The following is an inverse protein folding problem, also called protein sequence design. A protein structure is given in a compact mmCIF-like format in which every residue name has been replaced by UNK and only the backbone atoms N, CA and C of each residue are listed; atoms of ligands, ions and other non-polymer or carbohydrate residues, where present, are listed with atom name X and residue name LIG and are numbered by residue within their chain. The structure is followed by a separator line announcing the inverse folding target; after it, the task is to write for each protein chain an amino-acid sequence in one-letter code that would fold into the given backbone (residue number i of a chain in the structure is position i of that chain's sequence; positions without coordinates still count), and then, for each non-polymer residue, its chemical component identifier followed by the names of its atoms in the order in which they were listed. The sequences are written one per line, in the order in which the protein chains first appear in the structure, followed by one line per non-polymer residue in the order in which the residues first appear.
data_IF_188566298124
#
_entry.id   IF_188566298124
#
_cell.length_a   1.000
_cell.length_b   1.000
_cell.length_c   1.000
_cell.angle_alpha   90.00
_cell.angle_beta   90.00
_cell.angle_gamma   90.00
#
_symmetry.space_group_name_H-M   'P 1'
#
loop_
_entity.id
_entity.type
_entity.pdbx_description
1 polymer ?
2 non-polymer ?
3 non-polymer ?
4 non-polymer ?
5 water ?
#
# COMPACT_ATOMS: atom_id res chain seq x y z
N UNK A 2 1.09 -0.97 -22.55
CA UNK A 2 2.11 -1.78 -21.91
C UNK A 2 1.58 -3.18 -21.59
N UNK A 3 2.43 -4.18 -21.79
CA UNK A 3 2.01 -5.56 -21.56
C UNK A 3 1.79 -5.85 -20.09
N UNK A 4 2.47 -5.13 -19.20
CA UNK A 4 2.29 -5.35 -17.77
C UNK A 4 0.97 -4.79 -17.24
N UNK A 5 0.23 -4.05 -18.04
CA UNK A 5 -1.07 -3.54 -17.66
C UNK A 5 -2.21 -4.40 -18.18
N UNK A 6 -1.92 -5.50 -18.88
CA UNK A 6 -2.95 -6.40 -19.33
C UNK A 6 -3.55 -7.17 -18.16
N UNK A 7 -4.77 -7.66 -18.35
CA UNK A 7 -5.51 -8.36 -17.32
C UNK A 7 -5.80 -9.79 -17.75
N UNK A 8 -5.83 -10.69 -16.78
CA UNK A 8 -6.25 -12.05 -17.02
C UNK A 8 -7.75 -12.11 -17.30
N UNK A 9 -8.26 -13.31 -17.57
CA UNK A 9 -9.70 -13.46 -17.70
C UNK A 9 -10.38 -13.39 -16.33
N UNK A 10 -9.72 -13.92 -15.30
CA UNK A 10 -10.26 -13.83 -13.94
C UNK A 10 -10.22 -12.39 -13.43
N UNK A 11 -9.11 -11.69 -13.68
CA UNK A 11 -9.01 -10.29 -13.25
C UNK A 11 -10.04 -9.42 -13.94
N UNK A 12 -10.27 -9.65 -15.24
CA UNK A 12 -11.29 -8.88 -15.95
C UNK A 12 -12.69 -9.19 -15.42
N UNK A 13 -12.93 -10.45 -15.02
CA UNK A 13 -14.23 -10.80 -14.47
C UNK A 13 -14.48 -10.10 -13.14
N UNK A 14 -13.48 -10.12 -12.25
CA UNK A 14 -13.65 -9.49 -10.94
C UNK A 14 -13.80 -7.99 -11.07
N UNK A 15 -13.10 -7.37 -12.02
CA UNK A 15 -13.20 -5.92 -12.18
C UNK A 15 -14.58 -5.53 -12.69
N UNK A 16 -15.15 -6.31 -13.61
CA UNK A 16 -16.50 -6.02 -14.08
C UNK A 16 -17.54 -6.26 -12.99
N UNK A 17 -17.34 -7.31 -12.18
CA UNK A 17 -18.28 -7.60 -11.11
C UNK A 17 -18.29 -6.48 -10.07
N UNK A 18 -17.12 -5.87 -9.81
CA UNK A 18 -17.07 -4.77 -8.86
C UNK A 18 -17.83 -3.56 -9.38
N UNK A 19 -17.60 -3.18 -10.64
CA UNK A 19 -18.29 -2.04 -11.22
C UNK A 19 -19.79 -2.31 -11.36
N UNK A 20 -20.17 -3.56 -11.63
CA UNK A 20 -21.59 -3.89 -11.73
C UNK A 20 -22.27 -3.73 -10.37
N UNK A 21 -21.64 -4.21 -9.29
CA UNK A 21 -22.20 -4.02 -7.96
C UNK A 21 -22.14 -2.56 -7.54
N UNK A 22 -21.13 -1.82 -8.01
CA UNK A 22 -20.99 -0.42 -7.62
C UNK A 22 -22.08 0.45 -8.25
N UNK A 23 -22.55 0.10 -9.45
CA UNK A 23 -23.61 0.87 -10.09
C UNK A 23 -24.89 0.85 -9.27
N UNK A 24 -25.12 -0.21 -8.50
CA UNK A 24 -26.33 -0.34 -7.69
C UNK A 24 -26.30 0.52 -6.43
N UNK A 25 -25.16 1.07 -6.06
CA UNK A 25 -25.01 1.72 -4.75
C UNK A 25 -25.74 3.05 -4.73
N UNK A 26 -25.30 4.00 -5.55
CA UNK A 26 -25.87 5.33 -5.53
C UNK A 26 -25.13 6.25 -4.58
N UNK A 27 -25.79 7.36 -4.24
CA UNK A 27 -25.18 8.37 -3.39
C UNK A 27 -25.05 7.86 -1.96
N UNK A 28 -23.84 8.01 -1.40
CA UNK A 28 -23.57 7.54 -0.06
C UNK A 28 -24.02 8.58 0.97
N UNK A 29 -24.76 8.13 1.97
CA UNK A 29 -25.21 8.98 3.07
C UNK A 29 -24.86 8.32 4.39
N UNK A 30 -24.64 9.14 5.41
CA UNK A 30 -24.12 8.64 6.68
C UNK A 30 -25.09 7.69 7.36
N UNK A 31 -26.39 8.02 7.35
CA UNK A 31 -27.38 7.21 8.04
C UNK A 31 -27.60 5.84 7.41
N UNK A 32 -27.03 5.59 6.22
CA UNK A 32 -27.21 4.32 5.54
C UNK A 32 -26.16 3.28 5.94
N UNK A 33 -25.34 3.57 6.94
CA UNK A 33 -24.25 2.69 7.34
C UNK A 33 -24.45 2.20 8.77
N UNK A 34 -24.26 0.91 8.98
CA UNK A 34 -24.23 0.31 10.30
C UNK A 34 -22.85 -0.28 10.53
N UNK A 35 -22.24 0.07 11.67
CA UNK A 35 -20.89 -0.40 11.96
C UNK A 35 -20.91 -1.88 12.31
N UNK A 36 -19.92 -2.61 11.79
CA UNK A 36 -19.76 -4.03 12.06
C UNK A 36 -18.59 -4.28 13.00
N UNK A 37 -17.42 -3.75 12.67
CA UNK A 37 -16.23 -3.90 13.51
C UNK A 37 -15.25 -2.79 13.13
N UNK A 38 -14.26 -2.59 14.00
CA UNK A 38 -13.21 -1.63 13.76
C UNK A 38 -12.02 -2.35 13.11
N UNK A 39 -11.70 -1.97 11.87
CA UNK A 39 -10.62 -2.62 11.14
C UNK A 39 -9.24 -2.15 11.61
N UNK A 40 -9.15 -0.95 12.15
CA UNK A 40 -7.87 -0.42 12.59
C UNK A 40 -7.83 1.08 12.48
N UNK A 41 -6.78 1.66 13.06
CA UNK A 41 -6.53 3.09 13.00
C UNK A 41 -5.32 3.39 12.14
N UNK A 42 -5.34 4.54 11.46
CA UNK A 42 -4.23 4.92 10.62
C UNK A 42 -4.46 6.19 9.80
N UNK A 43 -3.45 7.06 9.81
CA UNK A 43 -3.41 8.26 8.98
C UNK A 43 -4.56 9.20 9.33
N UNK A 44 -4.63 9.56 10.60
CA UNK A 44 -5.53 10.57 11.10
C UNK A 44 -6.98 10.16 11.23
N UNK A 45 -7.31 8.91 10.93
CA UNK A 45 -8.69 8.48 11.00
C UNK A 45 -8.79 7.00 11.29
N UNK A 46 -9.91 6.61 11.91
CA UNK A 46 -10.21 5.22 12.21
C UNK A 46 -10.96 4.62 11.02
N UNK A 47 -10.62 3.38 10.68
CA UNK A 47 -11.28 2.65 9.60
C UNK A 47 -12.19 1.60 10.20
N UNK A 48 -13.45 1.62 9.78
CA UNK A 48 -14.45 0.67 10.24
C UNK A 48 -14.89 -0.25 9.11
N UNK A 49 -15.08 -1.52 9.43
CA UNK A 49 -15.81 -2.43 8.55
C UNK A 49 -17.30 -2.16 8.75
N UNK A 50 -17.96 -1.66 7.71
CA UNK A 50 -19.35 -1.24 7.82
C UNK A 50 -20.18 -1.97 6.77
N UNK A 51 -21.49 -1.96 7.00
CA UNK A 51 -22.46 -2.51 6.06
C UNK A 51 -23.30 -1.36 5.50
N UNK A 52 -23.32 -1.25 4.17
CA UNK A 52 -24.21 -0.30 3.51
C UNK A 52 -25.60 -0.91 3.52
N UNK A 53 -26.43 -0.47 4.46
CA UNK A 53 -27.72 -1.11 4.70
C UNK A 53 -28.62 -1.24 3.47
N UNK A 54 -28.76 -0.22 2.58
CA UNK A 54 -29.61 -0.40 1.40
C UNK A 54 -29.13 -1.46 0.44
N UNK A 55 -27.85 -1.38 0.05
CA UNK A 55 -27.33 -2.31 -0.94
C UNK A 55 -26.87 -3.62 -0.33
N UNK A 56 -26.68 -3.67 0.99
CA UNK A 56 -26.20 -4.87 1.65
C UNK A 56 -24.71 -5.13 1.52
N UNK A 57 -23.99 -4.31 0.76
CA UNK A 57 -22.56 -4.52 0.59
C UNK A 57 -21.80 -4.25 1.88
N UNK A 58 -20.63 -4.88 2.00
CA UNK A 58 -19.71 -4.63 3.10
C UNK A 58 -18.59 -3.73 2.59
N UNK A 59 -18.33 -2.64 3.30
CA UNK A 59 -17.34 -1.66 2.89
C UNK A 59 -16.41 -1.33 4.04
N UNK A 60 -15.30 -0.71 3.70
CA UNK A 60 -14.40 -0.10 4.69
C UNK A 60 -14.63 1.41 4.68
N UNK A 61 -14.90 1.97 5.86
CA UNK A 61 -15.23 3.38 6.00
C UNK A 61 -14.18 4.05 6.88
N UNK A 62 -13.45 4.99 6.32
CA UNK A 62 -12.45 5.77 7.04
C UNK A 62 -13.02 7.13 7.37
N UNK A 63 -13.09 7.46 8.66
CA UNK A 63 -13.63 8.74 9.12
C UNK A 63 -12.48 9.63 9.58
N UNK A 64 -12.35 10.79 8.95
CA UNK A 64 -11.31 11.75 9.26
C UNK A 64 -11.97 12.98 9.86
N UNK A 65 -11.74 13.21 11.15
CA UNK A 65 -12.35 14.34 11.84
C UNK A 65 -11.69 15.63 11.40
N UNK A 66 -12.44 16.47 10.68
CA UNK A 66 -11.92 17.73 10.17
C UNK A 66 -13.00 18.79 10.27
N UNK A 67 -12.67 19.92 10.90
CA UNK A 67 -13.56 21.06 11.01
C UNK A 67 -13.12 22.09 9.98
N UNK A 68 -13.76 22.08 8.82
CA UNK A 68 -13.45 23.01 7.73
C UNK A 68 -14.74 23.61 7.21
N UNK A 69 -14.61 24.80 6.61
CA UNK A 69 -15.76 25.47 6.04
C UNK A 69 -16.41 24.60 4.97
N UNK A 70 -17.73 24.73 4.76
CA UNK A 70 -18.40 23.87 3.76
C UNK A 70 -17.74 23.87 2.40
N UNK A 71 -17.17 24.99 1.98
CA UNK A 71 -16.48 25.04 0.68
C UNK A 71 -15.26 24.13 0.66
N UNK A 72 -14.47 24.15 1.74
CA UNK A 72 -13.26 23.33 1.79
C UNK A 72 -13.62 21.85 1.69
N UNK A 73 -14.71 21.46 2.34
CA UNK A 73 -15.12 20.06 2.32
C UNK A 73 -15.56 19.63 0.92
N UNK A 74 -16.37 20.47 0.26
CA UNK A 74 -16.86 20.13 -1.08
C UNK A 74 -15.72 20.02 -2.09
N UNK A 75 -14.61 20.73 -1.85
CA UNK A 75 -13.45 20.61 -2.72
C UNK A 75 -12.77 19.25 -2.53
N UNK A 76 -12.60 18.83 -1.27
CA UNK A 76 -12.00 17.53 -0.99
C UNK A 76 -12.83 16.42 -1.61
N UNK A 77 -14.15 16.49 -1.44
CA UNK A 77 -15.04 15.47 -1.99
C UNK A 77 -14.94 15.44 -3.51
N UNK A 78 -14.84 16.62 -4.13
CA UNK A 78 -14.70 16.68 -5.58
C UNK A 78 -13.35 16.13 -6.03
N UNK A 79 -12.29 16.39 -5.26
CA UNK A 79 -10.98 15.90 -5.63
C UNK A 79 -10.86 14.39 -5.46
N UNK A 80 -11.63 13.80 -4.54
CA UNK A 80 -11.62 12.36 -4.35
C UNK A 80 -12.40 11.62 -5.42
N UNK A 81 -13.19 12.33 -6.23
CA UNK A 81 -13.97 11.69 -7.28
C UNK A 81 -13.10 11.06 -8.36
N UNK A 82 -11.83 11.48 -8.46
CA UNK A 82 -10.93 10.89 -9.44
C UNK A 82 -10.69 9.41 -9.15
N UNK A 83 -10.91 8.98 -7.90
CA UNK A 83 -10.74 7.57 -7.55
C UNK A 83 -11.77 6.69 -8.25
N UNK A 84 -12.89 7.25 -8.70
CA UNK A 84 -13.86 6.45 -9.45
C UNK A 84 -13.27 5.94 -10.75
N UNK A 85 -12.29 6.66 -11.32
CA UNK A 85 -11.68 6.28 -12.58
C UNK A 85 -10.47 5.37 -12.42
N UNK A 86 -9.96 5.21 -11.21
CA UNK A 86 -8.80 4.34 -10.97
C UNK A 86 -9.32 2.93 -10.70
N UNK A 87 -9.38 2.13 -11.75
CA UNK A 87 -9.88 0.76 -11.67
C UNK A 87 -8.80 -0.20 -12.17
N UNK A 88 -8.33 -1.06 -11.29
CA UNK A 88 -7.24 -1.97 -11.61
C UNK A 88 -7.25 -3.12 -10.61
N UNK A 89 -6.78 -4.30 -10.98
CA UNK A 89 -6.68 -5.40 -10.01
C UNK A 89 -5.69 -5.13 -8.89
N UNK A 90 -4.92 -4.04 -8.97
CA UNK A 90 -3.91 -3.72 -7.96
C UNK A 90 -4.19 -2.42 -7.24
N UNK A 91 -5.39 -1.87 -7.39
CA UNK A 91 -5.82 -0.67 -6.67
C UNK A 91 -7.11 -1.00 -5.93
N UNK A 92 -7.15 -0.66 -4.64
CA UNK A 92 -8.33 -0.95 -3.83
C UNK A 92 -9.54 -0.24 -4.42
N UNK A 93 -10.65 -0.96 -4.54
CA UNK A 93 -11.83 -0.39 -5.15
C UNK A 93 -12.41 0.75 -4.32
N UNK A 94 -12.89 1.78 -5.00
CA UNK A 94 -13.42 2.98 -4.38
C UNK A 94 -14.92 3.06 -4.59
N UNK A 95 -15.64 3.47 -3.55
CA UNK A 95 -17.09 3.60 -3.60
C UNK A 95 -17.59 5.03 -3.57
N UNK A 96 -17.04 5.86 -2.69
CA UNK A 96 -17.48 7.24 -2.62
C UNK A 96 -16.92 7.92 -1.39
N UNK A 97 -17.22 9.22 -1.30
CA UNK A 97 -16.78 10.03 -0.17
C UNK A 97 -17.84 11.09 0.11
N UNK A 98 -17.98 11.43 1.38
CA UNK A 98 -18.99 12.41 1.77
C UNK A 98 -18.60 13.01 3.12
N UNK A 99 -19.23 14.13 3.44
CA UNK A 99 -19.04 14.81 4.71
C UNK A 99 -20.31 14.73 5.54
N UNK A 100 -20.14 14.51 6.85
CA UNK A 100 -21.28 14.40 7.75
C UNK A 100 -20.88 14.56 9.22
N UNK A 101 -21.50 15.51 9.92
CA UNK A 101 -21.29 15.69 11.36
C UNK A 101 -19.81 15.87 11.70
N UNK A 102 -19.14 16.72 10.93
CA UNK A 102 -17.76 17.06 11.23
C UNK A 102 -16.74 16.03 10.85
N UNK A 103 -17.09 15.06 10.01
CA UNK A 103 -16.18 13.97 9.67
C UNK A 103 -16.25 13.68 8.18
N UNK A 104 -15.09 13.61 7.54
CA UNK A 104 -14.99 13.17 6.16
C UNK A 104 -14.94 11.65 6.13
N UNK A 105 -15.83 11.04 5.34
CA UNK A 105 -15.87 9.60 5.18
C UNK A 105 -15.35 9.21 3.81
N UNK A 106 -14.57 8.14 3.76
CA UNK A 106 -14.06 7.57 2.52
C UNK A 106 -14.38 6.08 2.54
N UNK A 107 -15.25 5.66 1.63
CA UNK A 107 -15.74 4.29 1.58
C UNK A 107 -15.08 3.55 0.42
N UNK A 108 -14.45 2.41 0.72
CA UNK A 108 -13.69 1.68 -0.27
C UNK A 108 -14.02 0.19 -0.16
N UNK A 109 -13.42 -0.58 -1.07
CA UNK A 109 -13.56 -2.03 -1.05
C UNK A 109 -12.96 -2.61 0.23
N UNK A 110 -13.60 -3.65 0.76
CA UNK A 110 -13.13 -4.31 1.97
C UNK A 110 -12.17 -5.44 1.63
N UNK A 111 -11.00 -5.43 2.27
CA UNK A 111 -9.97 -6.46 2.10
C UNK A 111 -9.84 -7.20 3.42
N UNK A 112 -10.37 -8.44 3.47
CA UNK A 112 -10.44 -9.17 4.72
C UNK A 112 -9.08 -9.64 5.24
N UNK A 113 -8.00 -9.42 4.50
CA UNK A 113 -6.68 -9.74 4.98
C UNK A 113 -5.96 -8.61 5.69
N UNK A 114 -6.56 -7.43 5.74
CA UNK A 114 -5.92 -6.29 6.36
C UNK A 114 -4.76 -5.77 5.52
N UNK A 115 -3.92 -4.97 6.16
CA UNK A 115 -2.72 -4.45 5.52
C UNK A 115 -1.55 -5.38 5.78
N UNK A 116 -0.49 -5.20 4.98
CA UNK A 116 0.72 -5.99 5.19
C UNK A 116 1.44 -5.60 6.46
N UNK A 117 1.21 -4.39 6.98
CA UNK A 117 1.70 -4.05 8.31
C UNK A 117 1.05 -4.95 9.36
N UNK A 118 -0.27 -5.14 9.27
CA UNK A 118 -0.96 -6.02 10.21
C UNK A 118 -0.56 -7.48 10.00
N UNK A 119 -0.40 -7.88 8.74
CA UNK A 119 0.00 -9.26 8.44
C UNK A 119 1.40 -9.54 8.95
N UNK A 120 2.30 -8.56 8.86
CA UNK A 120 3.67 -8.75 9.31
C UNK A 120 3.75 -8.98 10.81
N UNK A 121 2.92 -8.26 11.58
CA UNK A 121 2.90 -8.47 13.03
C UNK A 121 2.44 -9.88 13.37
N UNK A 122 1.52 -10.43 12.58
CA UNK A 122 1.08 -11.81 12.79
C UNK A 122 2.16 -12.79 12.37
N UNK A 123 2.76 -12.59 11.19
CA UNK A 123 3.66 -13.58 10.63
C UNK A 123 5.05 -13.55 11.27
N UNK A 124 5.46 -12.41 11.80
CA UNK A 124 6.84 -12.25 12.23
C UNK A 124 7.69 -11.75 11.08
N UNK A 125 7.86 -12.58 10.05
CA UNK A 125 8.44 -12.14 8.80
C UNK A 125 7.75 -12.90 7.65
N UNK A 126 7.86 -12.34 6.46
CA UNK A 126 7.13 -12.81 5.28
C UNK A 126 8.13 -13.47 4.34
N UNK A 127 7.84 -14.68 3.84
CA UNK A 127 8.83 -15.39 3.01
C UNK A 127 9.10 -14.68 1.69
N UNK A 128 10.23 -15.06 1.08
CA UNK A 128 10.68 -14.39 -0.13
C UNK A 128 9.71 -14.63 -1.30
N UNK A 129 9.23 -15.86 -1.46
CA UNK A 129 8.31 -16.16 -2.54
C UNK A 129 7.02 -15.34 -2.42
N UNK A 130 6.52 -15.17 -1.20
CA UNK A 130 5.35 -14.32 -0.98
C UNK A 130 5.69 -12.87 -1.34
N UNK A 131 6.85 -12.40 -0.90
CA UNK A 131 7.28 -11.04 -1.23
C UNK A 131 7.51 -10.85 -2.72
N UNK A 132 7.80 -11.92 -3.46
CA UNK A 132 7.86 -11.81 -4.90
C UNK A 132 6.52 -11.47 -5.51
N UNK A 133 5.45 -12.09 -5.01
CA UNK A 133 4.11 -11.74 -5.46
C UNK A 133 3.74 -10.31 -5.04
N UNK A 134 4.19 -9.89 -3.87
CA UNK A 134 3.90 -8.53 -3.41
C UNK A 134 4.62 -7.51 -4.28
N UNK A 135 5.88 -7.80 -4.64
CA UNK A 135 6.63 -6.89 -5.48
C UNK A 135 5.97 -6.71 -6.85
N UNK A 136 5.47 -7.79 -7.43
CA UNK A 136 4.81 -7.72 -8.73
C UNK A 136 3.58 -6.82 -8.66
N UNK A 137 2.78 -6.97 -7.61
CA UNK A 137 1.55 -6.19 -7.49
C UNK A 137 1.84 -4.71 -7.31
N UNK A 138 2.82 -4.37 -6.46
CA UNK A 138 3.14 -2.96 -6.22
C UNK A 138 3.68 -2.32 -7.48
N UNK A 139 4.54 -3.03 -8.22
CA UNK A 139 5.09 -2.49 -9.45
C UNK A 139 3.98 -2.22 -10.46
N UNK A 140 3.08 -3.20 -10.64
CA UNK A 140 1.97 -3.01 -11.58
C UNK A 140 1.00 -1.94 -11.11
N UNK A 141 0.82 -1.81 -9.80
CA UNK A 141 -0.06 -0.76 -9.29
C UNK A 141 0.52 0.62 -9.51
N UNK A 142 1.80 0.79 -9.21
CA UNK A 142 2.46 2.07 -9.49
C UNK A 142 2.50 2.37 -10.98
N UNK A 143 2.67 1.33 -11.80
CA UNK A 143 2.68 1.53 -13.25
C UNK A 143 1.30 1.93 -13.76
N UNK A 144 0.25 1.34 -13.21
CA UNK A 144 -1.11 1.72 -13.62
C UNK A 144 -1.39 3.18 -13.28
N UNK A 145 -1.04 3.59 -12.06
CA UNK A 145 -1.29 4.97 -11.66
C UNK A 145 -0.48 5.95 -12.51
N UNK A 146 0.75 5.59 -12.86
CA UNK A 146 1.58 6.46 -13.67
C UNK A 146 1.11 6.50 -15.11
N UNK A 147 0.77 5.34 -15.67
CA UNK A 147 0.49 5.25 -17.09
C UNK A 147 -0.91 5.77 -17.43
N UNK A 148 -1.91 5.36 -16.67
CA UNK A 148 -3.30 5.68 -17.00
C UNK A 148 -3.80 6.94 -16.32
N UNK A 149 -3.09 7.48 -15.34
CA UNK A 149 -3.57 8.65 -14.61
C UNK A 149 -2.51 9.71 -14.32
N UNK A 150 -1.23 9.45 -14.62
CA UNK A 150 -0.15 10.38 -14.32
C UNK A 150 -0.13 10.76 -12.85
N UNK A 151 -0.19 9.74 -12.00
CA UNK A 151 -0.31 9.91 -10.56
C UNK A 151 0.83 9.16 -9.87
N UNK A 152 1.52 9.82 -8.96
CA UNK A 152 2.43 9.17 -8.04
C UNK A 152 1.67 8.69 -6.80
N UNK A 153 2.17 7.61 -6.19
CA UNK A 153 1.56 7.15 -4.95
C UNK A 153 1.91 8.08 -3.80
N UNK A 154 3.19 8.39 -3.63
CA UNK A 154 3.78 9.34 -2.69
C UNK A 154 3.82 8.80 -1.26
N UNK A 155 3.20 7.66 -0.96
CA UNK A 155 3.17 7.15 0.41
C UNK A 155 3.14 5.62 0.39
N UNK A 156 4.13 5.00 -0.23
CA UNK A 156 4.23 3.54 -0.24
C UNK A 156 4.80 3.07 1.09
N UNK A 157 4.09 2.15 1.74
CA UNK A 157 4.50 1.58 3.01
C UNK A 157 3.63 0.35 3.28
N UNK A 158 4.08 -0.53 4.18
CA UNK A 158 3.30 -1.77 4.41
C UNK A 158 1.85 -1.55 4.81
N UNK A 159 1.56 -0.46 5.51
CA UNK A 159 0.19 -0.21 5.94
C UNK A 159 -0.73 0.24 4.80
N UNK A 160 -0.16 0.63 3.66
CA UNK A 160 -0.95 1.03 2.49
C UNK A 160 -1.03 -0.06 1.43
N UNK A 161 -0.59 -1.28 1.76
CA UNK A 161 -0.70 -2.41 0.86
C UNK A 161 -1.68 -3.40 1.50
N UNK A 162 -2.83 -3.59 0.86
CA UNK A 162 -3.89 -4.41 1.42
C UNK A 162 -3.99 -5.73 0.64
N UNK A 163 -4.38 -6.78 1.35
CA UNK A 163 -4.53 -8.12 0.78
C UNK A 163 -5.86 -8.70 1.23
N UNK A 164 -6.31 -9.73 0.52
CA UNK A 164 -7.55 -10.41 0.86
C UNK A 164 -7.39 -11.91 0.67
N UNK A 165 -8.44 -12.65 1.07
CA UNK A 165 -8.42 -14.10 1.03
C UNK A 165 -8.51 -14.67 -0.39
N UNK A 166 -8.78 -13.83 -1.39
CA UNK A 166 -8.78 -14.28 -2.78
C UNK A 166 -7.39 -14.24 -3.39
N UNK A 167 -6.36 -13.90 -2.61
CA UNK A 167 -5.01 -13.79 -3.12
C UNK A 167 -4.68 -12.49 -3.79
N UNK A 168 -5.53 -11.47 -3.66
CA UNK A 168 -5.32 -10.18 -4.30
C UNK A 168 -4.47 -9.27 -3.43
N UNK A 169 -3.68 -8.43 -4.09
CA UNK A 169 -2.76 -7.50 -3.43
C UNK A 169 -2.94 -6.14 -4.10
N UNK A 170 -3.37 -5.14 -3.33
CA UNK A 170 -3.76 -3.85 -3.89
C UNK A 170 -3.18 -2.70 -3.08
N UNK A 171 -2.99 -1.57 -3.75
CA UNK A 171 -2.50 -0.34 -3.13
C UNK A 171 -3.67 0.58 -2.80
N UNK A 172 -3.42 1.48 -1.84
CA UNK A 172 -4.41 2.48 -1.45
C UNK A 172 -3.69 3.66 -0.83
N UNK A 173 -4.47 4.70 -0.52
CA UNK A 173 -3.99 5.90 0.18
C UNK A 173 -2.90 6.63 -0.62
N UNK A 174 -3.02 6.62 -1.95
CA UNK A 174 -2.13 7.40 -2.78
C UNK A 174 -2.70 8.81 -2.96
N UNK A 175 -1.83 9.81 -2.89
CA UNK A 175 -2.25 11.20 -2.90
C UNK A 175 -3.04 11.63 -4.12
N UNK A 176 -4.30 11.97 -3.90
CA UNK A 176 -5.16 12.48 -4.98
C UNK A 176 -5.80 13.81 -4.64
N UNK A 177 -5.91 14.19 -3.37
CA UNK A 177 -6.55 15.43 -2.95
C UNK A 177 -5.56 16.25 -2.13
N UNK A 178 -5.13 17.39 -2.69
CA UNK A 178 -4.24 18.26 -1.94
C UNK A 178 -4.92 18.95 -0.78
N UNK A 179 -6.22 19.27 -0.93
CA UNK A 179 -6.92 19.96 0.14
C UNK A 179 -7.15 19.06 1.35
N UNK A 180 -7.16 17.74 1.16
CA UNK A 180 -7.31 16.83 2.29
C UNK A 180 -6.00 16.69 3.06
N UNK A 181 -4.87 16.58 2.35
CA UNK A 181 -3.58 16.52 3.02
C UNK A 181 -3.28 17.83 3.73
N UNK A 182 -3.68 18.95 3.12
CA UNK A 182 -3.44 20.25 3.74
C UNK A 182 -4.29 20.43 5.00
N UNK A 183 -5.57 20.03 4.94
CA UNK A 183 -6.46 20.21 6.09
C UNK A 183 -6.10 19.29 7.24
N UNK A 184 -5.34 18.22 6.99
CA UNK A 184 -4.96 17.29 8.05
C UNK A 184 -3.61 17.64 8.68
N UNK A 185 -2.90 18.63 8.15
CA UNK A 185 -1.58 18.99 8.67
C UNK A 185 -1.67 19.54 10.10
N UNK A 189 0.78 14.00 11.88
CA UNK A 189 0.77 13.75 10.45
C UNK A 189 1.44 12.41 10.17
N UNK A 190 1.37 11.95 8.91
CA UNK A 190 1.86 10.64 8.58
C UNK A 190 3.36 10.52 8.70
N UNK A 191 3.81 9.29 8.85
CA UNK A 191 5.22 9.02 9.04
C UNK A 191 6.01 9.35 7.78
N UNK A 192 7.24 9.82 7.99
CA UNK A 192 8.17 10.10 6.90
C UNK A 192 9.33 9.11 6.87
N UNK A 193 9.28 8.07 7.70
CA UNK A 193 10.35 7.08 7.79
C UNK A 193 10.46 6.19 6.56
N UNK A 194 9.56 6.31 5.60
CA UNK A 194 9.63 5.57 4.35
C UNK A 194 9.92 6.47 3.15
N UNK A 195 10.16 7.75 3.38
CA UNK A 195 10.44 8.68 2.30
C UNK A 195 11.87 8.52 1.82
N UNK A 196 12.07 8.72 0.51
CA UNK A 196 13.37 8.60 -0.10
C UNK A 196 14.30 9.69 0.42
N UNK A 197 15.62 9.48 0.35
CA UNK A 197 16.55 10.53 0.81
C UNK A 197 16.45 11.82 0.01
N UNK A 198 15.99 11.77 -1.24
CA UNK A 198 15.87 13.00 -2.01
C UNK A 198 14.63 13.80 -1.63
N UNK A 199 13.55 13.12 -1.20
CA UNK A 199 12.39 13.84 -0.68
C UNK A 199 12.67 14.43 0.69
N UNK A 200 13.50 13.77 1.49
CA UNK A 200 13.92 14.32 2.77
C UNK A 200 14.94 15.43 2.63
N UNK A 201 15.43 15.67 1.40
CA UNK A 201 16.35 16.77 1.13
C UNK A 201 15.71 17.87 0.29
N UNK A 202 14.39 17.86 0.15
CA UNK A 202 13.71 18.87 -0.64
C UNK A 202 13.70 18.58 -2.13
N UNK A 205 11.30 14.57 -6.52
CA UNK A 205 9.93 14.07 -6.42
C UNK A 205 9.49 13.37 -7.70
N UNK A 206 9.71 12.06 -7.76
CA UNK A 206 9.36 11.27 -8.93
C UNK A 206 8.90 9.89 -8.44
N UNK A 207 8.45 9.06 -9.38
CA UNK A 207 8.11 7.67 -9.05
C UNK A 207 9.31 6.93 -8.46
N UNK A 208 10.53 7.41 -8.72
CA UNK A 208 11.71 6.84 -8.09
C UNK A 208 11.62 6.87 -6.58
N UNK A 209 10.97 7.90 -6.03
CA UNK A 209 10.78 7.95 -4.57
C UNK A 209 9.87 6.82 -4.11
N UNK A 210 8.82 6.51 -4.88
CA UNK A 210 7.96 5.39 -4.52
C UNK A 210 8.68 4.06 -4.61
N UNK A 211 9.66 3.96 -5.51
CA UNK A 211 10.42 2.71 -5.64
C UNK A 211 11.33 2.51 -4.43
N UNK A 212 11.93 3.60 -3.93
CA UNK A 212 12.67 3.51 -2.67
C UNK A 212 11.78 3.00 -1.55
N UNK A 213 10.58 3.57 -1.42
CA UNK A 213 9.67 3.15 -0.35
C UNK A 213 9.27 1.69 -0.50
N UNK A 214 9.15 1.20 -1.73
CA UNK A 214 8.85 -0.22 -1.94
C UNK A 214 10.02 -1.08 -1.48
N UNK A 215 11.24 -0.72 -1.90
CA UNK A 215 12.40 -1.48 -1.47
C UNK A 215 12.60 -1.46 0.03
N UNK A 216 12.31 -0.32 0.67
CA UNK A 216 12.40 -0.23 2.13
C UNK A 216 11.34 -1.09 2.79
N UNK A 217 10.11 -1.08 2.26
CA UNK A 217 9.04 -1.89 2.84
C UNK A 217 9.32 -3.37 2.64
N UNK A 218 9.90 -3.74 1.49
CA UNK A 218 10.21 -5.15 1.24
C UNK A 218 11.26 -5.67 2.22
N UNK A 219 12.24 -4.83 2.57
CA UNK A 219 13.26 -5.25 3.52
C UNK A 219 12.66 -5.45 4.91
N UNK A 220 11.79 -4.52 5.33
CA UNK A 220 11.16 -4.64 6.65
C UNK A 220 10.36 -5.92 6.76
N UNK A 221 9.59 -6.26 5.73
CA UNK A 221 8.77 -7.46 5.77
C UNK A 221 9.63 -8.72 5.66
N UNK A 222 10.78 -8.63 5.02
CA UNK A 222 11.63 -9.82 4.87
C UNK A 222 12.33 -10.17 6.17
N UNK A 223 12.75 -9.16 6.94
CA UNK A 223 13.49 -9.39 8.17
C UNK A 223 12.63 -9.30 9.43
N UNK A 224 11.45 -8.68 9.34
CA UNK A 224 10.58 -8.60 10.49
C UNK A 224 10.81 -7.40 11.39
N UNK A 225 11.58 -6.42 10.93
CA UNK A 225 11.79 -5.18 11.69
C UNK A 225 12.03 -4.05 10.69
N UNK A 226 11.74 -2.84 11.13
CA UNK A 226 12.06 -1.66 10.34
C UNK A 226 13.57 -1.59 10.19
N UNK A 227 14.09 -1.56 8.97
CA UNK A 227 15.52 -1.86 8.77
C UNK A 227 16.47 -0.75 9.16
N UNK A 228 15.99 0.39 9.66
CA UNK A 228 16.84 1.51 9.99
C UNK A 228 16.64 1.86 11.46
N UNK A 229 17.67 1.83 12.31
CA UNK A 229 19.08 1.54 12.04
C UNK A 229 19.33 0.07 11.70
N UNK A 230 20.44 -0.22 11.01
CA UNK A 230 20.69 -1.59 10.60
C UNK A 230 20.88 -2.50 11.79
N UNK A 231 20.45 -3.75 11.70
CA UNK A 231 20.53 -4.65 12.85
C UNK A 231 21.96 -5.13 13.07
N UNK A 232 22.30 -5.32 14.35
CA UNK A 232 23.61 -5.83 14.70
C UNK A 232 23.68 -7.32 14.41
N UNK A 233 24.88 -7.88 14.57
CA UNK A 233 25.06 -9.31 14.35
C UNK A 233 24.37 -10.15 15.42
N UNK A 234 24.16 -9.58 16.62
CA UNK A 234 23.45 -10.32 17.66
C UNK A 234 21.98 -10.47 17.32
N UNK A 235 21.35 -9.39 16.83
CA UNK A 235 19.95 -9.47 16.45
C UNK A 235 19.73 -10.38 15.25
N UNK A 236 20.74 -10.49 14.37
CA UNK A 236 20.62 -11.40 13.23
C UNK A 236 20.56 -12.85 13.69
N UNK A 237 21.40 -13.23 14.65
CA UNK A 237 21.39 -14.60 15.18
C UNK A 237 20.11 -14.92 15.93
N UNK A 238 19.36 -13.91 16.37
CA UNK A 238 18.07 -14.12 17.02
C UNK A 238 16.91 -14.13 16.03
N UNK A 239 17.11 -13.60 14.82
CA UNK A 239 16.07 -13.54 13.80
C UNK A 239 16.13 -14.71 12.82
N UNK A 240 17.33 -15.06 12.34
CA UNK A 240 17.48 -16.13 11.37
C UNK A 240 18.37 -17.27 11.85
N UNK A 241 19.00 -17.14 13.01
CA UNK A 241 19.86 -18.20 13.51
C UNK A 241 21.33 -18.03 13.13
N UNK A 272 16.90 3.96 21.62
CA UNK A 272 15.94 4.20 20.54
C UNK A 272 16.25 5.46 19.75
N UNK A 273 16.04 5.41 18.44
CA UNK A 273 16.32 6.55 17.57
C UNK A 273 15.08 7.39 17.40
N UNK A 274 15.21 8.69 17.68
CA UNK A 274 14.11 9.61 17.45
C UNK A 274 13.91 9.82 15.96
N UNK A 275 12.72 10.31 15.60
CA UNK A 275 12.35 10.41 14.20
C UNK A 275 13.29 11.35 13.44
N UNK A 276 13.71 12.44 14.08
CA UNK A 276 14.64 13.35 13.42
C UNK A 276 16.02 12.73 13.26
N UNK A 277 16.44 11.90 14.22
CA UNK A 277 17.69 11.16 14.04
C UNK A 277 17.54 10.11 12.95
N UNK A 278 16.35 9.51 12.84
CA UNK A 278 16.12 8.49 11.83
C UNK A 278 16.19 9.08 10.42
N UNK A 279 15.58 10.25 10.22
CA UNK A 279 15.59 10.88 8.90
C UNK A 279 16.99 11.35 8.53
N UNK A 280 17.76 11.82 9.51
CA UNK A 280 19.15 12.18 9.24
C UNK A 280 19.97 10.95 8.86
N UNK A 281 19.64 9.80 9.43
CA UNK A 281 20.33 8.56 9.06
C UNK A 281 20.02 8.18 7.61
N UNK A 282 18.76 8.34 7.19
CA UNK A 282 18.37 7.98 5.84
C UNK A 282 19.14 8.81 4.82
N UNK A 283 19.39 10.07 5.13
CA UNK A 283 20.02 10.98 4.19
C UNK A 283 21.54 10.79 4.16
N UNK A 284 22.15 10.56 5.31
CA UNK A 284 23.60 10.65 5.45
C UNK A 284 24.29 9.29 5.56
N UNK A 285 23.57 8.19 5.50
CA UNK A 285 24.15 6.86 5.67
C UNK A 285 23.79 5.97 4.50
N UNK A 286 24.57 4.93 4.24
CA UNK A 286 24.24 4.03 3.14
C UNK A 286 22.92 3.32 3.39
N UNK A 287 22.24 2.90 2.33
CA UNK A 287 20.89 2.33 2.49
C UNK A 287 20.95 0.97 3.16
N UNK A 288 19.83 0.50 3.71
CA UNK A 288 19.78 -0.84 4.28
C UNK A 288 19.77 -1.90 3.18
N UNK A 289 20.00 -3.15 3.59
CA UNK A 289 20.04 -4.26 2.66
C UNK A 289 19.67 -5.54 3.38
N UNK A 290 19.35 -6.56 2.59
CA UNK A 290 19.01 -7.86 3.15
C UNK A 290 20.28 -8.56 3.66
N UNK A 291 20.15 -9.38 4.69
CA UNK A 291 21.30 -10.17 5.14
C UNK A 291 21.65 -11.25 4.15
N UNK A 292 22.92 -11.68 4.19
CA UNK A 292 23.41 -12.70 3.27
C UNK A 292 23.05 -14.09 3.77
N UNK A 293 23.06 -15.05 2.85
CA UNK A 293 22.89 -16.45 3.18
C UNK A 293 21.46 -16.91 3.34
N UNK A 294 20.52 -16.01 3.62
CA UNK A 294 19.14 -16.41 3.86
C UNK A 294 18.20 -16.05 2.71
N UNK A 295 18.55 -15.07 1.88
CA UNK A 295 17.75 -14.71 0.73
C UNK A 295 18.55 -14.91 -0.55
N UNK A 296 17.86 -15.20 -1.64
CA UNK A 296 18.50 -15.40 -2.93
C UNK A 296 19.18 -14.12 -3.39
N UNK A 297 20.21 -14.28 -4.22
CA UNK A 297 20.95 -13.13 -4.71
C UNK A 297 20.10 -12.27 -5.64
N UNK A 298 19.12 -12.88 -6.32
CA UNK A 298 18.21 -12.10 -7.16
C UNK A 298 17.32 -11.19 -6.33
N UNK A 299 16.84 -11.70 -5.19
CA UNK A 299 16.05 -10.85 -4.28
C UNK A 299 16.91 -9.75 -3.69
N UNK A 300 18.14 -10.07 -3.29
CA UNK A 300 19.05 -9.05 -2.75
C UNK A 300 19.36 -7.98 -3.80
N UNK A 301 19.63 -8.40 -5.04
CA UNK A 301 19.91 -7.44 -6.09
C UNK A 301 18.69 -6.59 -6.41
N UNK A 302 17.48 -7.14 -6.23
CA UNK A 302 16.27 -6.40 -6.53
C UNK A 302 16.07 -5.24 -5.56
N UNK A 303 16.20 -5.50 -4.25
CA UNK A 303 16.02 -4.44 -3.28
C UNK A 303 17.20 -3.49 -3.30
N UNK A 304 18.39 -3.96 -3.72
CA UNK A 304 19.54 -3.07 -3.84
C UNK A 304 19.29 -2.02 -4.91
N UNK A 305 18.76 -2.44 -6.06
CA UNK A 305 18.46 -1.50 -7.12
C UNK A 305 17.29 -0.59 -6.78
N UNK A 306 16.44 -0.99 -5.82
CA UNK A 306 15.37 -0.13 -5.36
C UNK A 306 15.86 0.91 -4.36
N UNK A 307 16.92 0.60 -3.61
CA UNK A 307 17.36 1.43 -2.50
C UNK A 307 18.63 2.23 -2.81
N UNK A 308 18.98 2.37 -4.09
CA UNK A 308 20.07 3.25 -4.46
C UNK A 308 19.68 4.68 -4.13
N UNK A 309 20.54 5.36 -3.37
CA UNK A 309 20.18 6.69 -2.86
C UNK A 309 20.09 7.72 -3.99
N UNK A 310 20.86 7.54 -5.06
CA UNK A 310 20.75 8.42 -6.22
C UNK A 310 19.55 7.99 -7.05
N UNK A 311 18.52 8.83 -7.18
CA UNK A 311 17.34 8.43 -7.95
C UNK A 311 17.62 8.21 -9.42
N UNK A 312 18.66 8.83 -9.98
CA UNK A 312 18.99 8.59 -11.37
C UNK A 312 19.61 7.22 -11.58
N UNK A 313 20.39 6.73 -10.62
CA UNK A 313 20.94 5.39 -10.70
C UNK A 313 19.92 4.34 -10.26
N UNK A 314 19.02 4.72 -9.37
CA UNK A 314 17.97 3.81 -8.91
C UNK A 314 17.12 3.33 -10.07
N UNK A 315 16.74 2.07 -10.03
CA UNK A 315 15.95 1.49 -11.11
C UNK A 315 14.56 2.12 -11.18
N UNK A 316 14.01 2.19 -12.38
CA UNK A 316 12.65 2.68 -12.60
C UNK A 316 11.69 1.51 -12.73
N UNK A 317 10.41 1.83 -12.95
CA UNK A 317 9.38 0.80 -13.01
C UNK A 317 9.59 -0.13 -14.20
N UNK A 318 10.02 0.41 -15.34
CA UNK A 318 10.23 -0.42 -16.52
C UNK A 318 11.37 -1.41 -16.31
N UNK A 319 12.44 -0.98 -15.65
CA UNK A 319 13.58 -1.87 -15.42
C UNK A 319 13.25 -2.94 -14.39
N UNK A 320 12.52 -2.57 -13.33
CA UNK A 320 12.17 -3.55 -12.30
C UNK A 320 11.18 -4.58 -12.81
N UNK A 321 10.33 -4.21 -13.76
CA UNK A 321 9.35 -5.15 -14.29
C UNK A 321 10.01 -6.33 -15.02
N UNK A 322 11.25 -6.14 -15.49
CA UNK A 322 11.98 -7.19 -16.19
C UNK A 322 13.18 -7.67 -15.38
N UNK A 323 13.26 -7.30 -14.10
CA UNK A 323 14.36 -7.76 -13.25
C UNK A 323 14.28 -9.28 -13.09
N UNK A 324 15.44 -9.90 -12.81
CA UNK A 324 15.50 -11.35 -12.70
C UNK A 324 14.60 -11.85 -11.57
N UNK A 325 14.52 -11.10 -10.46
CA UNK A 325 13.68 -11.51 -9.35
C UNK A 325 12.20 -11.48 -9.73
N UNK A 326 11.79 -10.48 -10.52
CA UNK A 326 10.38 -10.37 -10.89
C UNK A 326 10.00 -11.45 -11.91
N UNK A 327 10.85 -11.65 -12.93
CA UNK A 327 10.56 -12.69 -13.91
C UNK A 327 10.55 -14.07 -13.28
N UNK A 328 11.40 -14.30 -12.29
CA UNK A 328 11.37 -15.58 -11.57
C UNK A 328 10.10 -15.71 -10.75
N UNK A 329 9.69 -14.63 -10.08
CA UNK A 329 8.51 -14.68 -9.23
C UNK A 329 7.23 -14.85 -10.04
N UNK A 330 7.17 -14.23 -11.23
CA UNK A 330 5.97 -14.33 -12.04
C UNK A 330 5.72 -15.75 -12.50
N UNK A 331 6.79 -16.50 -12.80
CA UNK A 331 6.66 -17.89 -13.19
C UNK A 331 6.44 -18.82 -12.01
N UNK A 332 6.75 -18.38 -10.79
CA UNK A 332 6.54 -19.20 -9.62
C UNK A 332 5.05 -19.29 -9.29
N UNK A 333 4.56 -20.52 -9.11
CA UNK A 333 3.17 -20.74 -8.74
C UNK A 333 3.10 -20.79 -7.22
N UNK A 334 2.80 -19.64 -6.62
CA UNK A 334 2.77 -19.48 -5.17
C UNK A 334 1.32 -19.28 -4.74
N UNK A 335 0.88 -20.10 -3.78
CA UNK A 335 -0.47 -19.99 -3.23
C UNK A 335 -0.46 -18.92 -2.14
N UNK A 336 -0.61 -17.67 -2.58
CA UNK A 336 -0.58 -16.55 -1.65
C UNK A 336 -1.80 -16.58 -0.73
N UNK A 337 -2.98 -16.87 -1.28
CA UNK A 337 -4.19 -16.90 -0.47
C UNK A 337 -4.11 -17.98 0.60
N UNK A 338 -3.59 -19.15 0.25
CA UNK A 338 -3.43 -20.21 1.24
C UNK A 338 -2.45 -19.85 2.33
N UNK A 339 -1.33 -19.23 1.96
CA UNK A 339 -0.37 -18.78 2.96
C UNK A 339 -0.97 -17.70 3.86
N UNK A 340 -1.74 -16.78 3.26
CA UNK A 340 -2.30 -15.68 4.04
C UNK A 340 -3.32 -16.17 5.06
N UNK A 341 -4.26 -17.01 4.62
CA UNK A 341 -5.34 -17.44 5.52
C UNK A 341 -4.79 -18.23 6.70
N UNK A 342 -3.82 -19.11 6.47
CA UNK A 342 -3.22 -19.87 7.55
C UNK A 342 -2.29 -19.03 8.42
N UNK A 343 -1.74 -17.94 7.89
CA UNK A 343 -0.83 -17.11 8.67
C UNK A 343 -1.57 -16.24 9.67
N UNK A 344 -2.66 -15.58 9.22
CA UNK A 344 -3.44 -14.70 10.09
C UNK A 344 -4.62 -15.41 10.73
N UNK A 345 -4.93 -16.63 10.33
CA UNK A 345 -6.00 -17.39 10.96
C UNK A 345 -7.38 -17.16 10.37
N UNK A 346 -7.48 -16.90 9.07
CA UNK A 346 -8.78 -16.75 8.42
C UNK A 346 -9.37 -18.11 8.10
N UNK A 347 -10.62 -18.32 8.49
CA UNK A 347 -11.31 -19.57 8.21
C UNK A 347 -12.82 -19.40 8.34
#
# INVERSE_FOLDING_TARGET
GLEELELDEQQRKRLEAFLTQKQKVGELKDDDFEKISELGAGNGGVVFKVSHKPSGLVMARKLIHLEIKPAIRNQIIRELQVLHECNSPYIVGFYGAFYSDGEISICMEHMDGGSLDQVLKKAGRIPEQILGKVSIAVIKGLTYLREKHKIMHRDVKPSNILVNSRGEIKLCDFGVSGQLIDSMANSFVGTRSYMSPERLQGTHYSVQSDIWSMGLSLVEMAVGRYPIPPPDAKELELMFGCQVEGDAAETPPRPRTPGRPLNKKGMDSRPPMAIFELLDYIVNEPPPKLPSGVFSLEFQDFVNKCLIKNPAERADLKQLMVHAFIKRSDAEEVDFAGWLCSTIGLNQ
#
